data_IF_375794130188
#
_entry.id   IF_375794130188
#
_cell.length_a   1.000
_cell.length_b   1.000
_cell.length_c   1.000
_cell.angle_alpha   90.00
_cell.angle_beta   90.00
_cell.angle_gamma   90.00
#
_symmetry.space_group_name_H-M   'P 1'
#
loop_
_entity.id
_entity.type
_entity.pdbx_description
1 polymer ?
#
# COMPACT_ATOMS: atom_id res chain seq x y z
N UNK A 1 13.80 -9.24 -7.47
CA UNK A 1 12.37 -9.55 -7.84
C UNK A 1 12.19 -8.02 -7.36
N UNK A 2 11.44 -7.15 -8.00
CA UNK A 2 10.55 -6.03 -7.46
C UNK A 2 9.31 -5.93 -7.66
N UNK A 3 8.27 -5.83 -6.98
CA UNK A 3 7.24 -5.77 -7.41
C UNK A 3 6.48 -4.48 -6.82
N UNK A 4 5.67 -4.02 -8.05
CA UNK A 4 5.38 -2.21 -7.70
C UNK A 4 3.96 -2.48 -8.67
N UNK A 5 2.91 -1.71 -7.99
CA UNK A 5 1.84 -1.36 -8.55
C UNK A 5 1.97 -0.17 -9.59
N UNK A 6 1.59 -0.54 -11.14
CA UNK A 6 1.54 0.22 -12.19
C UNK A 6 0.13 0.69 -12.72
N UNK A 7 -0.68 1.76 -11.96
CA UNK A 7 -1.85 2.46 -12.76
C UNK A 7 -1.65 3.59 -11.34
N UNK A 8 -2.75 4.41 -11.98
CA UNK A 8 -3.62 5.65 -10.85
C UNK A 8 -3.63 4.86 -9.47
N UNK A 9 -3.43 5.25 -8.23
CA UNK A 9 -3.15 4.64 -6.88
C UNK A 9 -1.55 3.51 -6.77
N UNK A 10 -0.99 3.53 -7.83
CA UNK A 10 0.39 2.76 -7.48
C UNK A 10 0.31 1.82 -6.80
N UNK A 11 1.20 1.24 -5.87
CA UNK A 11 1.50 0.06 -4.87
C UNK A 11 -0.14 -0.02 -4.11
N UNK A 12 -1.19 0.88 -3.97
CA UNK A 12 -2.45 0.48 -3.38
C UNK A 12 -3.01 -0.46 -4.01
N UNK A 13 -2.94 -0.69 -5.03
CA UNK A 13 -3.59 -1.70 -6.15
C UNK A 13 -4.03 -2.83 -5.78
N UNK A 14 -2.38 -2.95 -5.61
CA UNK A 14 -2.08 -4.44 -5.48
C UNK A 14 -1.28 -4.85 -4.59
N UNK A 15 -0.97 -4.21 -3.68
CA UNK A 15 -0.37 -4.25 -1.65
C UNK A 15 -1.43 -5.12 -1.17
N UNK A 16 -1.44 -5.86 0.06
CA UNK A 16 -1.93 -6.73 0.98
C UNK A 16 -2.69 -5.97 2.05
N UNK A 17 -3.15 -4.44 2.10
CA UNK A 17 -3.05 -3.26 2.51
C UNK A 17 -3.07 -4.11 3.71
N UNK A 18 -1.59 -4.38 4.55
CA UNK A 18 -1.34 -4.10 6.11
C UNK A 18 -0.90 -3.31 6.18
N UNK A 19 -1.02 -2.56 7.27
CA UNK A 19 -1.09 -1.17 7.99
C UNK A 19 -0.25 -1.03 9.65
N UNK A 20 0.67 -1.46 9.59
CA UNK A 20 1.42 -1.35 10.74
C UNK A 20 2.14 -0.10 11.09
N UNK A 21 1.84 0.70 12.35
CA UNK A 21 3.08 1.30 12.43
C UNK A 21 4.11 0.61 13.58
N UNK A 22 5.50 1.02 12.97
CA UNK A 22 6.93 0.59 12.98
C UNK A 22 6.57 0.42 14.68
N UNK A 23 7.84 -0.45 15.46
CA UNK A 23 7.85 -0.50 16.59
C UNK A 23 8.94 0.47 16.83
N UNK A 24 8.84 1.18 18.57
CA UNK A 24 10.03 1.59 18.60
C UNK A 24 11.23 1.76 18.74
N UNK A 25 11.55 0.56 18.24
CA UNK A 25 12.75 0.10 17.64
C UNK A 25 13.20 0.99 16.73
N UNK A 26 12.25 1.41 15.88
CA UNK A 26 12.17 2.03 14.59
C UNK A 26 12.40 3.84 14.51
N UNK A 27 11.99 3.93 15.65
CA UNK A 27 12.32 5.17 16.00
C UNK A 27 13.21 5.89 16.40
N UNK A 28 13.84 4.90 17.25
CA UNK A 28 15.55 4.96 18.28
C UNK A 28 16.36 4.38 16.88
N UNK A 29 16.20 4.24 15.56
CA UNK A 29 17.67 3.61 15.18
C UNK A 29 18.75 4.66 14.97
N UNK A 30 20.23 4.50 15.50
CA UNK A 30 21.33 5.36 15.96
C UNK A 30 21.19 6.50 14.46
N UNK A 31 20.98 5.88 13.11
CA UNK A 31 20.53 6.66 11.79
C UNK A 31 19.94 7.87 11.88
N UNK A 32 19.29 7.58 12.55
CA UNK A 32 17.80 9.27 12.59
C UNK A 32 17.61 9.73 13.67
N UNK A 33 17.96 8.96 15.20
CA UNK A 33 17.34 9.25 16.27
C UNK A 33 18.00 10.36 16.90
N UNK A 34 19.19 11.16 16.22
CA UNK A 34 19.77 12.38 16.96
C UNK A 34 19.28 13.47 16.65
N UNK A 35 18.19 13.39 15.51
CA UNK A 35 17.20 14.64 14.55
C UNK A 35 15.96 15.14 15.36
N UNK A 36 15.46 14.37 15.84
CA UNK A 36 14.35 14.82 16.88
C UNK A 36 13.56 13.61 17.32
N UNK A 37 12.15 13.76 18.66
CA UNK A 37 11.98 12.49 18.86
C UNK A 37 10.95 12.29 17.28
N UNK A 38 11.15 10.99 17.20
CA UNK A 38 10.66 10.66 15.75
C UNK A 38 9.09 10.35 15.76
N UNK A 39 8.84 9.40 17.20
CA UNK A 39 7.79 8.74 17.73
C UNK A 39 6.75 10.08 17.53
N UNK A 40 7.05 11.15 19.11
CA UNK A 40 6.31 11.90 18.97
C UNK A 40 6.09 12.89 17.83
N UNK A 41 6.82 13.37 17.01
CA UNK A 41 6.64 13.92 15.83
C UNK A 41 5.66 13.49 14.92
N UNK A 42 6.30 12.12 14.47
CA UNK A 42 5.36 11.72 13.63
C UNK A 42 3.98 11.08 13.94
N UNK A 43 3.75 10.90 15.56
CA UNK A 43 2.53 10.54 15.77
C UNK A 43 0.82 10.46 15.22
N UNK A 44 0.71 12.51 14.95
CA UNK A 44 0.08 13.16 14.47
C UNK A 44 -0.31 12.74 12.91
N UNK A 45 0.59 12.35 12.21
CA UNK A 45 0.98 11.23 10.85
C UNK A 45 0.17 10.22 10.72
N UNK A 46 0.75 9.33 12.17
CA UNK A 46 0.57 7.98 11.59
C UNK A 46 -1.16 7.77 11.94
N UNK A 47 -1.80 8.83 13.21
CA UNK A 47 -3.39 8.85 13.21
C UNK A 47 -4.21 9.13 11.71
N UNK A 48 -3.62 10.69 11.25
CA UNK A 48 -4.07 10.88 9.99
C UNK A 48 -4.07 9.93 9.09
N UNK A 49 -2.91 8.80 8.52
CA UNK A 49 -2.97 7.98 7.86
C UNK A 49 -4.03 6.90 7.94
N UNK A 50 -3.94 6.15 9.42
CA UNK A 50 -4.77 5.55 9.90
C UNK A 50 -6.54 5.28 9.58
N UNK A 51 -6.58 6.93 9.92
CA UNK A 51 -8.09 7.46 9.51
C UNK A 51 -8.27 7.30 7.79
N UNK A 52 -7.05 8.14 7.56
CA UNK A 52 -7.60 8.06 5.72
C UNK A 52 -7.60 6.61 5.20
N UNK A 53 -6.56 5.45 5.72
CA UNK A 53 -6.97 4.18 5.10
C UNK A 53 -8.07 3.51 5.82
N UNK A 54 -8.54 3.66 6.65
CA UNK A 54 -9.24 3.44 7.32
C UNK A 54 -9.11 1.74 8.11
N UNK A 55 -8.22 1.99 9.00
CA UNK A 55 -7.36 0.83 9.36
C UNK A 55 -7.78 0.12 10.51
N UNK A 56 -8.50 -1.59 10.39
CA UNK A 56 -9.06 -1.70 11.85
C UNK A 56 -8.16 -3.16 11.68
N UNK A 57 -8.02 -3.79 12.76
CA UNK A 57 -8.15 -5.49 12.54
C UNK A 57 -8.23 -6.28 11.77
N UNK A 58 -8.54 -6.93 11.14
CA UNK A 58 -9.01 -7.91 10.34
C UNK A 58 -10.10 -9.21 11.47
N UNK A 59 -11.28 -8.97 11.03
CA UNK A 59 -12.20 -9.38 11.90
C UNK A 59 -12.00 -11.18 11.82
N UNK A 60 -11.92 -11.45 10.72
CA UNK A 60 -11.46 -12.73 10.64
C UNK A 60 -10.47 -13.99 10.84
N UNK A 61 -10.76 -15.19 11.54
CA UNK A 61 -9.98 -15.70 11.81
C UNK A 61 -9.77 -16.92 10.92
N UNK A 62 -8.88 -17.44 10.18
CA UNK A 62 -8.70 -18.38 9.00
C UNK A 62 -8.19 -19.48 9.41
N UNK A 63 -8.34 -20.70 8.49
CA UNK A 63 -7.27 -21.88 9.19
C UNK A 63 -5.81 -21.57 9.27
N UNK A 64 -5.45 -20.96 8.11
CA UNK A 64 -3.97 -20.25 8.81
C UNK A 64 -3.84 -19.29 9.83
N UNK A 65 -4.40 -18.71 10.32
CA UNK A 65 -4.24 -17.99 11.55
C UNK A 65 -4.40 -18.97 12.75
N UNK A 66 -5.05 -19.95 12.84
CA UNK A 66 -5.05 -20.77 13.54
C UNK A 66 -3.55 -21.59 14.22
N UNK A 67 -3.65 -22.16 12.80
CA UNK A 67 -2.16 -22.68 12.74
C UNK A 67 -0.74 -22.04 12.93
N UNK A 68 -0.80 -20.55 12.60
CA UNK A 68 0.18 -19.74 12.99
C UNK A 68 0.23 -19.04 13.92
N UNK A 69 -0.80 -18.92 15.29
CA UNK A 69 -0.92 -19.26 16.62
C UNK A 69 -0.47 -20.12 17.26
N UNK A 70 -1.40 -21.83 16.74
CA UNK A 70 -0.56 -22.74 17.52
C UNK A 70 0.77 -22.89 17.50
N UNK A 71 1.93 -22.26 16.30
CA UNK A 71 3.43 -22.63 15.84
C UNK A 71 3.37 -21.40 17.02
N UNK A 72 3.02 -19.91 17.30
CA UNK A 72 3.79 -19.43 17.70
C UNK A 72 3.44 -19.64 19.35
N UNK A 73 3.06 -20.25 19.97
CA UNK A 73 2.22 -21.07 21.31
C UNK A 73 3.05 -22.13 21.78
N UNK A 74 3.32 -22.76 20.58
CA UNK A 74 4.32 -23.77 20.81
C UNK A 74 6.06 -23.66 20.85
N UNK A 75 6.24 -22.36 20.29
CA UNK A 75 7.61 -21.59 20.12
C UNK A 75 7.71 -20.78 21.84
N UNK A 76 6.65 -20.76 22.40
CA UNK A 76 6.66 -19.77 23.85
C UNK A 76 6.27 -18.44 23.17
N UNK A 77 5.65 -17.88 22.02
CA UNK A 77 5.35 -16.61 22.08
C UNK A 77 4.27 -16.57 21.49
N UNK A 78 3.11 -16.84 21.63
CA UNK A 78 1.96 -17.10 21.49
C UNK A 78 1.06 -15.92 21.40
N UNK A 79 1.53 -15.00 22.77
CA UNK A 79 0.87 -13.78 23.61
C UNK A 79 1.40 -12.30 22.30
N UNK A 80 2.09 -12.74 21.45
CA UNK A 80 2.79 -11.91 20.15
C UNK A 80 1.53 -11.80 19.01
N UNK A 81 0.93 -13.39 19.20
CA UNK A 81 0.13 -13.36 18.12
C UNK A 81 -0.76 -11.96 18.12
N UNK A 82 -1.40 -11.20 16.41
CA UNK A 82 -2.37 -10.45 16.83
C UNK A 82 -2.55 -10.39 15.17
N UNK A 83 -4.08 -10.22 14.70
CA UNK A 83 -4.79 -9.95 13.61
C UNK A 83 -3.47 -9.05 12.82
N UNK A 84 -3.64 -8.96 11.77
CA UNK A 84 -3.06 -7.89 10.51
C UNK A 84 -4.34 -6.62 10.66
N UNK A 85 -3.58 -4.85 11.10
CA UNK A 85 -4.35 -4.44 10.74
C UNK A 85 -4.39 -4.40 9.30
N UNK A 86 -5.64 -4.07 8.82
CA UNK A 86 -5.71 -3.56 7.28
C UNK A 86 -6.75 -2.62 7.21
N UNK A 87 -6.76 -1.59 5.80
CA UNK A 87 -7.91 -1.25 5.51
C UNK A 87 -8.41 -1.75 4.42
N UNK A 88 -9.87 -1.95 5.12
CA UNK A 88 -10.68 -3.00 4.12
C UNK A 88 -11.87 -2.20 4.99
N UNK A 89 -13.51 -2.14 4.07
CA UNK A 89 -14.58 -2.08 4.55
C UNK A 89 -15.35 -2.96 4.61
N UNK A 90 -15.49 -4.22 5.70
CA UNK A 90 -15.92 -4.89 6.17
C UNK A 90 -17.83 -5.13 6.31
N UNK A 91 -18.32 -3.81 6.59
CA UNK A 91 -19.65 -4.14 7.10
C UNK A 91 -20.29 -4.15 8.33
N UNK A 92 -19.42 -4.81 8.84
CA UNK A 92 -19.99 -5.37 10.41
C UNK A 92 -20.25 -4.64 11.63
N UNK A 93 -20.16 -2.79 10.77
CA UNK A 93 -20.56 -1.83 12.07
C UNK A 93 -19.49 -1.46 12.87
N UNK A 94 -17.87 -2.28 13.17
CA UNK A 94 -16.78 -2.07 13.59
C UNK A 94 -15.43 -1.18 12.36
N UNK A 95 -16.50 -0.89 11.46
CA UNK A 95 -15.34 0.09 10.63
C UNK A 95 -16.02 1.88 10.92
N UNK A 96 -14.93 2.57 10.54
CA UNK A 96 -14.23 3.89 10.48
C UNK A 96 -15.07 4.41 11.92
N UNK A 97 -16.44 4.99 11.87
CA UNK A 97 -16.78 5.55 13.24
C UNK A 97 -18.66 4.12 13.68
N UNK A 98 -18.61 3.23 12.72
CA UNK A 98 -19.00 2.51 12.88
C UNK A 98 -21.25 3.29 12.53
N UNK A 99 -21.22 4.18 11.89
CA UNK A 99 -22.23 4.65 11.46
C UNK A 99 -23.06 4.10 10.44
N UNK A 100 -22.23 2.80 9.55
CA UNK A 100 -22.70 2.22 8.55
C UNK A 100 -22.73 0.57 8.32
N UNK A 101 -23.39 -0.26 8.28
CA UNK A 101 -23.69 -1.70 8.10
C UNK A 101 -23.71 -1.65 6.76
N UNK A 102 -23.31 -3.25 6.15
CA UNK A 102 -23.66 -3.68 4.88
C UNK A 102 -23.57 -4.77 5.19
N UNK A 103 -24.26 -6.04 4.75
CA UNK A 103 -24.42 -7.39 3.93
C UNK A 103 -22.79 -7.51 2.88
N UNK A 104 -21.89 -8.51 3.08
CA UNK A 104 -20.65 -8.49 2.44
C UNK A 104 -21.68 -8.17 0.39
N UNK A 105 -21.09 -7.46 0.10
CA UNK A 105 -21.62 -7.39 -1.44
C UNK A 105 -22.41 -6.28 -1.61
N UNK A 106 -22.81 -5.73 -0.50
CA UNK A 106 -23.93 -4.18 0.21
C UNK A 106 -22.71 -3.05 -0.75
N UNK A 107 -23.41 -2.35 -1.03
CA UNK A 107 -22.76 -0.82 -1.61
C UNK A 107 -23.19 -0.09 -0.20
N UNK A 108 -22.78 1.24 0.11
CA UNK A 108 -23.05 2.04 1.37
C UNK A 108 -22.41 3.59 0.89
N UNK A 109 -23.03 4.24 1.20
CA UNK A 109 -22.55 5.65 1.02
C UNK A 109 -21.08 6.07 2.13
N UNK A 110 -20.04 7.14 1.80
CA UNK A 110 -18.87 7.07 2.30
C UNK A 110 -19.42 6.75 3.17
N UNK A 111 -18.99 6.15 4.16
CA UNK A 111 -18.34 5.82 5.54
C UNK A 111 -16.97 6.15 6.76
N UNK A 112 -16.23 6.76 5.17
CA UNK A 112 -15.32 7.57 5.71
C UNK A 112 -14.89 9.00 6.13
N UNK A 113 -15.52 9.46 5.31
CA UNK A 113 -15.11 11.15 4.87
C UNK A 113 -16.10 12.14 5.26
N UNK A 114 -17.06 11.41 6.26
CA UNK A 114 -17.83 12.07 6.54
C UNK A 114 -19.33 12.75 4.97
N UNK A 115 -19.08 11.62 4.08
CA UNK A 115 -19.69 11.50 3.02
C UNK A 115 -19.00 12.57 1.51
N UNK A 116 -18.06 13.27 2.51
CA UNK A 116 -17.07 13.20 1.37
C UNK A 116 -16.33 12.55 0.16
N UNK A 117 -15.98 11.18 0.32
CA UNK A 117 -15.55 9.93 -0.04
C UNK A 117 -16.47 9.23 -1.17
N UNK A 118 -15.75 8.34 -2.15
CA UNK A 118 -17.00 7.76 -2.78
C UNK A 118 -17.53 6.46 -1.82
N UNK A 119 -18.63 5.91 -2.34
CA UNK A 119 -19.41 5.29 -1.40
C UNK A 119 -18.41 3.57 -1.59
N UNK A 120 -18.35 3.02 -0.63
CA UNK A 120 -17.90 1.49 -0.24
C UNK A 120 -18.68 0.27 -0.46
N UNK A 121 -18.08 -0.68 -1.08
CA UNK A 121 -18.67 -1.85 -0.48
C UNK A 121 -18.35 -3.05 0.16
N UNK A 122 -18.97 -3.50 0.82
CA UNK A 122 -18.37 -4.42 2.43
C UNK A 122 -18.03 -5.81 1.49
N UNK A 123 -16.59 -6.57 2.39
CA UNK A 123 -15.77 -7.29 1.63
C UNK A 123 -16.48 -8.18 1.65
N UNK A 124 -16.38 -9.08 0.50
CA UNK A 124 -16.76 -10.40 0.27
C UNK A 124 -15.71 -11.56 0.74
N UNK A 125 -14.47 -11.44 1.44
CA UNK A 125 -13.71 -12.03 1.02
C UNK A 125 -13.08 -12.50 0.63
N UNK A 126 -13.49 -12.29 -0.66
CA UNK A 126 -12.87 -12.49 -2.29
C UNK A 126 -11.28 -13.10 -2.61
N UNK A 127 -10.20 -12.47 -1.17
CA UNK A 127 -8.74 -12.99 -1.51
C UNK A 127 -8.48 -12.41 -2.51
N UNK A 128 -8.55 -11.40 -3.13
CA UNK A 128 -8.29 -10.83 -4.77
C UNK A 128 -7.22 -9.66 -4.32
N UNK A 129 -6.98 -9.06 -2.50
CA UNK A 129 -6.38 -7.85 -2.47
C UNK A 129 -5.20 -7.54 -3.33
N UNK A 130 -4.00 -8.53 -3.77
CA UNK A 130 -2.98 -8.69 -4.32
C UNK A 130 -2.79 -8.43 -5.74
N UNK A 131 -4.11 -9.06 -6.46
CA UNK A 131 -4.28 -8.85 -7.59
C UNK A 131 -5.30 -7.91 -8.07
N UNK A 132 -5.89 -6.79 -7.04
CA UNK A 132 -6.39 -5.71 -7.40
C UNK A 132 -7.74 -6.04 -6.66
N UNK A 133 -8.49 -5.61 -5.97
CA UNK A 133 -9.92 -5.22 -5.41
C UNK A 133 -10.60 -4.73 -6.84
N UNK A 134 -11.82 -5.46 -6.86
CA UNK A 134 -12.84 -4.66 -7.90
C UNK A 134 -13.81 -4.60 -7.64
N UNK A 135 -14.00 -4.66 -6.14
CA UNK A 135 -15.32 -4.55 -5.78
C UNK A 135 -15.57 -3.71 -4.78
N UNK A 136 -14.46 -2.32 -4.75
CA UNK A 136 -15.16 -1.51 -3.87
C UNK A 136 -14.93 -1.47 -2.17
N UNK A 137 -13.83 -3.01 -1.90
CA UNK A 137 -14.16 -3.17 -0.38
C UNK A 137 -12.49 -2.43 -0.18
N UNK A 138 -11.70 -2.84 -0.64
CA UNK A 138 -10.23 -2.24 -0.24
C UNK A 138 -9.99 -0.79 -0.58
N UNK A 139 -9.53 -0.31 1.12
CA UNK A 139 -9.50 1.43 0.47
C UNK A 139 -8.12 1.25 0.01
N UNK A 140 -8.23 1.57 -1.55
CA UNK A 140 -6.94 2.32 -2.03
C UNK A 140 -7.08 3.89 -2.29
N UNK A 141 -5.58 4.13 -2.59
CA UNK A 141 -5.55 5.62 -3.02
C UNK A 141 -6.83 6.14 -3.64
N UNK A 142 -6.81 5.60 -4.51
CA UNK A 142 -8.05 5.90 -5.69
C UNK A 142 -9.26 6.38 -4.71
N UNK A 143 -9.91 5.60 -3.41
CA UNK A 143 -10.81 6.08 -2.92
C UNK A 143 -10.69 6.86 -1.20
N UNK A 144 -9.43 7.42 -1.62
CA UNK A 144 -9.43 8.40 -0.35
C UNK A 144 -8.48 9.38 -0.57
N UNK A 145 -7.09 9.64 -0.56
CA UNK A 145 -6.51 11.18 -0.73
C UNK A 145 -6.37 11.10 -2.73
N UNK A 146 -6.57 9.99 -3.47
CA UNK A 146 -6.84 10.92 -4.58
C UNK A 146 -8.13 11.04 -5.00
N UNK A 147 -9.15 10.50 -4.77
CA UNK A 147 -10.07 10.87 -5.10
C UNK A 147 -10.57 12.57 -4.18
N UNK A 148 -10.54 12.65 -3.22
CA UNK A 148 -10.27 14.01 -2.40
C UNK A 148 -9.25 14.77 -2.88
N UNK A 149 -8.12 14.95 -3.58
CA UNK A 149 -7.42 15.55 -4.42
C UNK A 149 -8.06 15.84 -5.48
N UNK A 150 -8.85 15.48 -6.14
CA UNK A 150 -8.94 15.32 -7.56
C UNK A 150 -10.46 16.39 -7.17
N UNK A 151 -11.21 16.32 -6.57
CA UNK A 151 -12.71 16.85 -5.49
C UNK A 151 -11.97 18.20 -5.40
N UNK A 152 -10.49 18.31 -4.87
CA UNK A 152 -10.21 19.55 -4.52
C UNK A 152 -9.45 20.36 -5.86
N UNK A 153 -9.35 20.13 -7.07
CA UNK A 153 -9.15 20.16 -8.16
C UNK A 153 -7.83 19.99 -8.87
N UNK A 154 -7.27 18.73 -8.13
CA UNK A 154 -6.10 18.17 -8.48
C UNK A 154 -6.59 17.45 -9.99
N UNK A 155 -5.43 17.74 -11.13
CA UNK A 155 -5.83 17.02 -12.10
C UNK A 155 -4.95 15.72 -12.21
N UNK A 156 -5.65 14.29 -12.05
CA UNK A 156 -4.54 13.43 -12.68
C UNK A 156 -4.57 13.34 -14.25
N UNK A 157 -3.30 13.21 -14.59
CA UNK A 157 -2.50 12.50 -15.91
C UNK A 157 -1.91 11.26 -15.85
N UNK A 158 -2.93 10.15 -16.38
CA UNK A 158 -2.80 8.97 -17.01
C UNK A 158 -2.03 8.39 -17.49
N UNK A 159 -1.08 7.43 -17.76
CA UNK A 159 -0.70 7.09 -19.14
C UNK A 159 0.68 8.38 -19.42
N UNK A 160 1.16 9.10 -18.59
CA UNK A 160 1.81 9.82 -18.36
C UNK A 160 3.33 9.75 -17.90
N UNK A 161 4.39 9.50 -18.55
CA UNK A 161 5.51 9.04 -17.48
C UNK A 161 6.48 10.14 -17.94
N UNK A 162 7.21 10.68 -16.83
CA UNK A 162 8.16 12.13 -16.53
C UNK A 162 9.48 11.45 -16.65
N UNK A 163 10.19 12.12 -17.74
CA UNK A 163 11.48 11.37 -18.33
C UNK A 163 13.11 12.53 -18.07
N UNK A 164 12.76 13.79 -17.73
CA UNK A 164 13.58 14.46 -17.44
C UNK A 164 12.92 15.61 -16.51
N UNK A 165 13.54 16.10 -15.41
CA UNK A 165 13.63 17.11 -14.61
C UNK A 165 14.76 18.35 -14.53
N UNK A 166 14.52 19.61 -14.59
CA UNK A 166 15.57 20.30 -14.88
C UNK A 166 15.31 21.25 -14.33
N UNK A 167 16.38 22.62 -13.48
CA UNK A 167 15.78 23.94 -13.51
C UNK A 167 15.28 25.02 -14.22
N UNK A 168 14.25 25.81 -14.13
CA UNK A 168 14.32 26.38 -14.91
C UNK A 168 15.03 28.25 -15.06
N UNK A 169 15.23 28.12 -16.05
CA UNK A 169 15.97 29.45 -16.21
C UNK A 169 15.00 30.82 -15.75
N UNK A 170 14.04 31.19 -15.65
CA UNK A 170 12.97 31.87 -15.03
C UNK A 170 12.37 31.67 -13.20
N UNK A 171 12.71 30.43 -12.79
CA UNK A 171 12.53 30.28 -11.63
C UNK A 171 11.64 29.17 -12.26
N UNK A 172 11.80 28.09 -11.18
CA UNK A 172 11.06 26.82 -10.96
C UNK A 172 11.56 25.50 -11.69
N UNK A 173 10.47 24.73 -12.26
CA UNK A 173 11.36 23.47 -12.98
C UNK A 173 10.47 23.65 -14.09
N UNK A 174 11.19 22.62 -15.18
CA UNK A 174 10.85 22.03 -16.51
C UNK A 174 10.74 20.65 -15.94
N UNK A 175 9.86 20.22 -16.70
CA UNK A 175 9.02 18.66 -16.33
C UNK A 175 8.94 18.15 -18.12
N UNK A 176 9.76 17.33 -18.48
CA UNK A 176 9.72 16.73 -19.85
C UNK A 176 9.11 15.29 -19.63
N UNK A 177 7.60 15.17 -20.18
CA UNK A 177 6.79 14.14 -20.29
C UNK A 177 6.66 13.76 -21.59
N UNK A 178 6.31 11.89 -21.55
CA UNK A 178 6.51 11.42 -22.71
C UNK A 178 4.44 10.26 -22.78
N UNK A 179 4.14 9.86 -23.39
CA UNK A 179 3.14 8.73 -23.07
C UNK A 179 3.86 7.41 -22.42
N UNK A 180 3.40 7.31 -22.05
CA UNK A 180 3.84 5.59 -21.25
C UNK A 180 3.90 4.33 -21.86
N UNK A 181 2.82 4.49 -23.20
CA UNK A 181 3.00 3.37 -23.87
C UNK A 181 3.89 3.87 -25.37
N UNK A 182 4.13 4.63 -24.67
CA UNK A 182 4.97 5.21 -26.69
C UNK A 182 6.32 6.06 -26.41
N UNK A 183 6.47 5.56 -25.12
CA UNK A 183 8.00 5.92 -24.69
C UNK A 183 9.24 5.95 -25.20
N UNK A 184 9.66 5.41 -26.47
CA UNK A 184 10.78 5.45 -27.70
C UNK A 184 10.24 6.54 -28.83
N UNK A 185 9.11 6.57 -29.21
CA UNK A 185 8.74 7.40 -30.64
C UNK A 185 7.89 8.39 -30.17
N UNK A 186 7.44 9.04 -29.36
CA UNK A 186 6.83 10.23 -29.14
C UNK A 186 7.25 11.57 -28.89
N UNK A 187 6.72 12.50 -29.46
CA UNK A 187 7.53 13.86 -29.02
C UNK A 187 7.03 14.20 -27.70
N UNK A 188 7.48 14.45 -27.02
CA UNK A 188 7.94 15.10 -25.54
C UNK A 188 7.49 15.91 -25.57
N UNK A 189 6.39 16.14 -24.21
CA UNK A 189 5.60 17.53 -23.64
C UNK A 189 6.74 17.90 -22.76
N UNK A 190 6.47 19.33 -22.42
CA UNK A 190 6.98 19.99 -21.58
C UNK A 190 6.04 20.86 -20.70
N UNK A 191 5.84 20.33 -19.68
CA UNK A 191 5.32 21.39 -18.34
C UNK A 191 6.20 22.44 -17.52
N UNK A 192 5.71 23.41 -16.82
CA UNK A 192 6.65 23.82 -16.06
C UNK A 192 5.68 24.14 -14.84
N UNK A 193 6.29 23.49 -13.57
CA UNK A 193 5.86 23.89 -12.47
C UNK A 193 7.15 24.46 -11.53
N UNK A 194 6.12 25.58 -10.39
CA UNK A 194 6.98 26.10 -9.40
C UNK A 194 7.39 25.30 -8.52
N UNK A 195 6.59 23.97 -8.03
CA UNK A 195 7.53 22.85 -7.49
C UNK A 195 7.36 21.60 -8.45
N UNK A 196 8.21 20.98 -8.00
CA UNK A 196 7.92 19.49 -7.86
C UNK A 196 8.41 18.46 -7.05
N UNK A 197 7.11 17.60 -6.64
CA UNK A 197 7.44 16.55 -5.92
C UNK A 197 7.34 15.09 -6.25
N UNK A 198 8.48 14.59 -6.22
CA UNK A 198 8.86 13.28 -6.91
C UNK A 198 7.98 11.63 -5.91
N UNK A 199 7.41 11.37 -6.42
CA UNK A 199 6.57 10.61 -5.85
C UNK A 199 6.39 9.20 -6.68
N UNK A 200 7.45 8.89 -7.39
CA UNK A 200 7.33 7.29 -8.38
C UNK A 200 8.01 6.22 -7.78
N UNK A 201 7.98 6.34 -6.30
CA UNK A 201 8.51 5.08 -5.53
C UNK A 201 10.08 5.10 -5.11
N UNK A 202 10.37 3.99 -4.86
CA UNK A 202 11.69 4.37 -4.35
C UNK A 202 12.75 4.02 -6.22
N UNK A 203 12.08 2.92 -6.56
CA UNK A 203 13.02 2.77 -7.96
C UNK A 203 12.84 3.84 -8.95
N UNK A 204 11.45 4.65 -8.90
CA UNK A 204 11.34 5.31 -10.05
C UNK A 204 11.88 6.62 -9.64
N UNK A 205 11.76 7.08 -8.72
CA UNK A 205 12.47 8.16 -8.24
C UNK A 205 13.93 8.35 -7.92
N UNK A 206 14.54 7.06 -7.76
CA UNK A 206 15.96 7.67 -7.82
C UNK A 206 16.49 6.87 -9.30
N UNK A 207 15.76 6.13 -10.34
CA UNK A 207 16.27 6.31 -11.14
C UNK A 207 16.17 7.48 -12.50
N UNK A 208 15.01 8.44 -11.79
CA UNK A 208 14.94 10.03 -12.02
C UNK A 208 15.73 10.45 -11.77
N UNK A 209 16.70 10.84 -10.84
CA UNK A 209 17.36 11.28 -9.67
C UNK A 209 19.13 11.23 -10.45
N UNK A 210 18.90 10.43 -10.44
CA UNK A 210 20.19 9.48 -10.72
C UNK A 210 20.68 9.89 -12.41
N UNK A 211 19.48 9.94 -13.24
CA UNK A 211 19.84 10.43 -14.65
C UNK A 211 19.75 11.92 -14.85
N UNK A 212 19.47 12.20 -13.99
CA UNK A 212 19.38 14.08 -13.89
C UNK A 212 20.74 14.43 -13.41
N UNK A 213 21.28 14.19 -12.39
CA UNK A 213 22.70 14.40 -11.78
C UNK A 213 23.06 14.06 -12.95
N UNK A 214 23.61 12.74 -13.28
CA UNK A 214 24.47 12.43 -14.41
C UNK A 214 24.67 12.98 -15.75
N UNK A 215 23.26 14.12 -16.10
CA UNK A 215 23.25 14.65 -17.28
C UNK A 215 23.38 15.86 -17.00
N UNK A 216 23.68 16.76 -15.53
CA UNK A 216 24.07 17.80 -15.20
C UNK A 216 22.63 18.81 -15.46
N UNK A 217 21.50 18.36 -15.56
CA UNK A 217 20.07 18.63 -15.43
C UNK A 217 19.73 18.98 -13.64
N UNK A 218 19.80 18.03 -13.00
CA UNK A 218 20.20 18.69 -11.24
C UNK A 218 21.02 18.81 -10.95
N UNK A 219 22.40 19.52 -10.98
CA UNK A 219 23.88 19.10 -10.30
C UNK A 219 24.25 19.00 -9.12
N UNK A 220 23.04 19.35 -8.49
CA UNK A 220 22.92 19.45 -7.07
C UNK A 220 22.81 18.77 -6.38
N UNK A 221 22.20 17.62 -7.41
CA UNK A 221 21.92 16.30 -6.47
C UNK A 221 22.99 15.56 -5.46
N UNK A 222 23.10 15.52 -4.50
CA UNK A 222 23.69 14.71 -3.69
C UNK A 222 24.00 13.75 -4.12
N UNK A 223 25.76 13.12 -4.02
CA UNK A 223 26.21 11.89 -4.78
C UNK A 223 26.19 10.56 -3.33
N UNK A 224 25.26 10.91 -2.24
CA UNK A 224 24.55 10.00 -1.06
C UNK A 224 23.98 9.74 -1.81
N UNK A 225 22.84 10.33 -2.93
CA UNK A 225 21.70 9.49 -3.82
C UNK A 225 22.24 7.72 -3.82
N UNK A 226 20.88 7.31 -3.05
CA UNK A 226 20.72 5.50 -2.75
C UNK A 226 21.59 5.21 -2.27
N UNK A 227 22.54 5.73 -1.85
CA UNK A 227 23.42 4.89 -0.45
C UNK A 227 22.11 4.77 0.47
N UNK A 228 22.42 3.23 1.55
CA UNK A 228 21.48 2.23 1.95
C UNK A 228 19.98 2.52 1.57
N UNK A 229 20.01 1.61 0.33
CA UNK A 229 18.67 1.31 -0.40
C UNK A 229 18.58 -0.25 0.17
N UNK A 230 17.22 0.31 0.59
CA UNK A 230 17.19 -1.70 1.56
C UNK A 230 15.92 -1.85 0.48
N UNK A 231 15.44 -3.29 0.71
CA UNK A 231 14.37 -4.39 0.35
C UNK A 231 13.28 -5.20 0.90
N UNK A 232 13.09 -4.12 2.04
CA UNK A 232 12.45 -4.69 3.45
C UNK A 232 12.74 -5.79 3.93
N UNK A 233 13.88 -6.49 3.74
CA UNK A 233 14.13 -8.35 3.92
C UNK A 233 13.38 -9.04 4.00
N UNK A 234 12.41 -8.84 2.78
CA UNK A 234 11.49 -9.82 2.44
C UNK A 234 11.58 -11.41 2.20
N UNK A 235 11.63 -12.37 3.19
CA UNK A 235 10.98 -13.68 2.79
C UNK A 235 9.57 -14.23 2.49
N UNK A 236 9.94 -14.72 1.49
CA UNK A 236 8.57 -15.38 0.81
C UNK A 236 8.73 -17.51 1.29
N UNK A 237 7.95 -18.17 2.67
CA UNK A 237 8.17 -19.60 3.14
C UNK A 237 7.46 -19.92 2.78
N UNK A 238 6.67 -21.61 2.28
CA UNK A 238 5.75 -22.24 2.30
C UNK A 238 5.91 -23.58 2.94
N UNK A 239 4.57 -23.49 3.62
CA UNK A 239 4.31 -24.83 4.44
C UNK A 239 3.41 -25.71 3.68
N UNK A 240 3.47 -27.11 3.33
CA UNK A 240 2.53 -28.03 3.17
C UNK A 240 2.28 -29.43 3.49
N UNK A 241 0.99 -29.84 3.61
CA UNK A 241 0.83 -31.05 3.91
C UNK A 241 -0.20 -31.85 3.37
N UNK A 242 -0.81 -33.39 3.47
CA UNK A 242 -1.69 -33.92 2.69
C UNK A 242 -2.93 -33.72 4.13
N UNK A 243 -3.64 -34.18 3.12
CA UNK A 243 -4.81 -34.66 4.06
C UNK A 243 -4.38 -36.04 4.70
N UNK A 244 -3.51 -37.22 5.03
CA UNK A 244 -3.42 -38.31 5.47
C UNK A 244 -2.77 -37.50 6.49
N UNK A 245 -1.49 -36.53 6.49
CA UNK A 245 -0.60 -35.78 7.17
C UNK A 245 -1.48 -35.22 8.42
N UNK A 246 -2.57 -34.43 7.64
CA UNK A 246 -3.21 -33.32 8.45
C UNK A 246 -4.36 -34.37 9.73
N UNK A 247 -5.02 -35.45 9.12
CA UNK A 247 -5.54 -36.36 9.78
C UNK A 247 -4.71 -37.22 10.87
N UNK A 248 -3.82 -37.24 10.51
CA UNK A 248 -3.20 -37.96 11.85
C UNK A 248 -2.62 -36.89 12.80
N UNK A 249 -2.39 -35.87 12.50
CA UNK A 249 -1.65 -34.83 13.54
C UNK A 249 -2.91 -34.38 14.31
N UNK A 250 -4.26 -33.81 13.88
CA UNK A 250 -4.96 -32.82 14.22
C UNK A 250 -6.33 -33.77 14.29
N UNK A 251 -6.64 -35.00 13.96
CA UNK A 251 -8.00 -35.70 14.14
C UNK A 251 -9.28 -35.06 12.96
N UNK A 252 -8.51 -34.16 11.81
CA UNK A 252 -9.69 -33.94 10.82
C UNK A 252 -9.18 -34.15 10.00
N UNK A 253 -10.27 -34.71 8.94
CA UNK A 253 -10.65 -35.33 7.54
C UNK A 253 -9.52 -34.04 6.84
N UNK A 254 -9.66 -32.94 6.91
CA UNK A 254 -9.13 -31.84 6.48
C UNK A 254 -8.59 -30.79 6.29
N UNK A 255 -8.22 -29.61 6.72
CA UNK A 255 -8.46 -28.26 6.87
C UNK A 255 -8.89 -27.33 5.28
N UNK A 256 -9.49 -26.12 5.63
CA UNK A 256 -10.25 -25.64 4.45
C UNK A 256 -9.45 -24.63 4.27
N UNK A 257 -7.86 -24.22 3.67
CA UNK A 257 -7.45 -22.89 3.30
C UNK A 257 -7.33 -22.56 2.48
N UNK A 258 -9.00 -22.58 1.76
CA UNK A 258 -9.50 -21.63 0.74
C UNK A 258 -10.33 -20.38 1.28
N UNK A 259 -10.31 -20.38 2.24
CA UNK A 259 -11.38 -18.93 2.54
C UNK A 259 -10.16 -17.86 2.81
N UNK A 260 -10.83 -16.79 2.19
CA UNK A 260 -10.20 -15.39 2.24
C UNK A 260 -8.66 -15.61 0.98
N UNK A 261 -8.52 -16.90 -0.21
CA UNK A 261 -7.91 -16.90 -0.62
C UNK A 261 -8.04 -16.80 -2.17
N UNK A 262 -8.26 -16.39 -3.37
CA UNK A 262 -8.61 -16.18 -4.57
C UNK A 262 -8.58 -17.57 -5.15
N UNK A 263 -9.40 -18.64 -5.12
CA UNK A 263 -9.45 -19.81 -5.62
C UNK A 263 -9.21 -19.52 -7.44
N UNK A 264 -8.58 -19.79 -8.17
CA UNK A 264 -8.81 -20.25 -9.11
C UNK A 264 -9.98 -20.76 -9.80
N UNK A 265 -11.18 -20.91 -10.13
CA UNK A 265 -12.56 -21.18 -10.19
C UNK A 265 -11.92 -21.98 -11.65
N UNK A 266 -12.41 -23.63 -11.38
CA UNK A 266 -12.13 -24.50 -12.56
C UNK A 266 -12.78 -23.58 -13.68
N UNK A 267 -11.94 -23.47 -14.97
CA UNK A 267 -12.23 -23.42 -16.04
C UNK A 267 -13.47 -24.16 -16.85
#
# INVERSE_FOLDING_TARGET
>A
MVLAGAGVGGGSLNYANTLYVPPKAFFEDPQWAGITDWEDELRPHYAQARRMLGVRLNPTVTASDAHLKAAAERMGVGDTFHMAPVGVFFGDGDDADGARRARPGEEVPDPYFGGAGPARTACTECGECMTGCRHGAKNTLNENYLHLAERAGAVLRPMTTVVAVSEHRDGGFRVVTVPTDRRRKARPRVLRAERVVLAAGTYGTQTLLHTMRDKGLLPRVCDRLGVLTRTNSEALVGAQTTDRRYRKAHGAARADFTRGVRSPRPS
#
